data_IF_192416811797
#
_entry.id   IF_192416811797
#
_cell.length_a   1.000
_cell.length_b   1.000
_cell.length_c   1.000
_cell.angle_alpha   90.00
_cell.angle_beta   90.00
_cell.angle_gamma   90.00
#
_symmetry.space_group_name_H-M   'P 1'
#
loop_
_entity.id
_entity.type
_entity.pdbx_description
1 polymer ?
#
# COMPACT_ATOMS: atom_id res chain seq x y z
N UNK A 1 -25.58 6.00 -2.90
CA UNK A 1 -25.18 6.41 -4.32
C UNK A 1 -24.09 6.11 -4.63
N UNK A 2 -24.44 5.37 -6.21
CA UNK A 2 -23.20 5.01 -6.69
C UNK A 2 -22.19 5.76 -7.30
N UNK A 3 -21.02 5.41 -7.64
CA UNK A 3 -20.28 6.70 -8.71
C UNK A 3 -20.55 6.81 -9.92
N UNK A 4 -19.97 7.86 -10.28
CA UNK A 4 -20.23 8.32 -12.02
C UNK A 4 -19.35 8.36 -12.83
N UNK A 5 -19.35 7.73 -13.74
CA UNK A 5 -18.19 7.87 -14.88
C UNK A 5 -17.96 9.90 -15.35
N UNK A 6 -16.60 10.02 -15.41
CA UNK A 6 -16.52 11.16 -15.45
C UNK A 6 -14.78 11.46 -16.46
N UNK A 7 -14.51 12.30 -16.59
CA UNK A 7 -13.20 12.47 -17.17
C UNK A 7 -11.75 13.51 -16.13
N UNK A 8 -10.98 13.63 -16.43
CA UNK A 8 -10.16 13.73 -15.11
C UNK A 8 -8.31 14.36 -16.57
N UNK A 9 -8.62 15.59 -16.51
CA UNK A 9 -6.73 16.02 -16.78
C UNK A 9 -5.74 15.58 -16.08
N UNK A 10 -4.98 14.64 -17.04
CA UNK A 10 -3.53 14.02 -16.34
C UNK A 10 -2.75 14.63 -17.50
N UNK A 11 -1.35 14.66 -17.46
CA UNK A 11 -0.30 14.84 -17.80
C UNK A 11 0.56 13.94 -18.68
N UNK A 12 0.53 13.72 -19.63
CA UNK A 12 0.96 12.50 -20.32
C UNK A 12 1.97 13.20 -22.20
N UNK A 13 3.18 12.32 -21.40
CA UNK A 13 4.35 13.16 -22.50
C UNK A 13 4.68 13.91 -22.91
N UNK A 14 4.05 15.20 -21.77
CA UNK A 14 3.99 16.60 -21.94
C UNK A 14 2.77 17.29 -22.56
N UNK A 15 1.90 16.60 -22.82
CA UNK A 15 0.71 16.93 -22.81
C UNK A 15 -0.38 16.78 -22.14
N UNK A 16 -1.33 17.91 -21.80
CA UNK A 16 -2.51 17.25 -20.90
C UNK A 16 -3.62 16.68 -21.39
N UNK A 17 -4.10 15.40 -21.39
CA UNK A 17 -5.00 14.33 -22.21
C UNK A 17 -6.01 14.46 -20.62
N UNK A 18 -7.01 14.27 -21.51
CA UNK A 18 -8.54 13.96 -20.38
C UNK A 18 -8.52 12.49 -20.34
N UNK A 19 -8.82 11.68 -19.36
CA UNK A 19 -8.55 10.34 -18.56
C UNK A 19 -9.89 10.40 -18.19
N UNK A 20 -10.79 8.59 -18.55
CA UNK A 20 -11.44 8.14 -17.97
C UNK A 20 -11.08 8.23 -16.17
N UNK A 21 -12.56 8.73 -15.67
CA UNK A 21 -12.73 8.59 -14.18
C UNK A 21 -13.94 7.94 -13.53
N UNK A 22 -13.73 7.89 -12.06
CA UNK A 22 -15.19 7.41 -11.29
C UNK A 22 -14.83 8.78 -10.46
N UNK A 23 -15.82 9.83 -10.03
CA UNK A 23 -16.55 10.74 -9.23
C UNK A 23 -18.03 9.82 -8.42
N UNK A 24 -17.15 10.30 -6.95
CA UNK A 24 -18.16 10.10 -5.96
C UNK A 24 -18.29 11.01 -5.25
N UNK A 25 -19.07 11.74 -4.10
CA UNK A 25 -19.44 12.58 -3.41
C UNK A 25 -18.19 13.59 -3.15
N UNK A 26 -17.68 14.32 -4.40
CA UNK A 26 -16.54 15.23 -4.92
C UNK A 26 -15.11 14.64 -4.83
N UNK A 27 -15.01 12.87 -4.63
CA UNK A 27 -13.77 12.31 -4.50
C UNK A 27 -13.66 11.90 -5.98
N UNK A 28 -12.33 11.64 -6.74
CA UNK A 28 -11.86 11.31 -7.79
C UNK A 28 -11.05 9.86 -7.67
N UNK A 29 -11.70 8.88 -8.15
CA UNK A 29 -10.69 7.98 -8.83
C UNK A 29 -10.15 7.77 -10.61
N UNK A 30 -8.93 8.28 -10.57
CA UNK A 30 -8.35 8.19 -11.68
C UNK A 30 -8.72 6.76 -12.26
N UNK A 31 -8.96 7.01 -13.78
CA UNK A 31 -8.84 5.83 -14.47
C UNK A 31 -7.18 5.35 -15.30
N UNK A 32 -5.95 5.46 -14.70
CA UNK A 32 -5.22 5.47 -15.17
C UNK A 32 -4.29 4.65 -14.04
N UNK A 33 -2.30 4.53 -14.43
CA UNK A 33 -1.92 3.26 -13.47
C UNK A 33 -2.28 2.13 -12.94
N UNK A 34 -2.12 1.88 -11.58
CA UNK A 34 -2.63 1.23 -10.71
C UNK A 34 -3.87 0.79 -10.93
N UNK A 35 -4.32 2.04 -10.72
CA UNK A 35 -5.94 2.51 -10.29
C UNK A 35 -6.94 1.44 -11.01
N UNK A 36 -6.74 2.69 -12.53
CA UNK A 36 -6.73 1.12 -13.78
C UNK A 36 -7.02 -0.09 -14.17
N UNK A 37 -5.95 -0.88 -13.46
CA UNK A 37 -5.40 -1.82 -13.77
C UNK A 37 -6.27 -2.95 -12.65
N UNK A 38 -6.60 -2.43 -11.02
CA UNK A 38 -7.05 -2.72 -10.41
C UNK A 38 -8.67 -2.35 -10.54
N UNK A 39 -9.23 -1.57 -11.17
CA UNK A 39 -10.43 -1.38 -12.04
C UNK A 39 -10.98 -2.45 -13.01
N UNK A 40 -10.04 -2.42 -13.83
CA UNK A 40 -10.10 -3.72 -15.06
C UNK A 40 -10.49 -4.96 -14.55
N UNK A 41 -9.41 -5.42 -13.51
CA UNK A 41 -9.80 -7.25 -12.87
C UNK A 41 -10.93 -7.37 -12.05
N UNK A 42 -10.81 -6.05 -11.44
CA UNK A 42 -12.19 -6.09 -10.69
C UNK A 42 -13.50 -5.64 -11.25
N UNK A 43 -13.93 -5.51 -12.56
CA UNK A 43 -14.63 -5.31 -13.26
C UNK A 43 -14.97 -7.07 -13.20
N UNK A 44 -14.13 -7.86 -13.72
CA UNK A 44 -14.55 -9.22 -14.17
C UNK A 44 -14.02 -10.46 -12.78
N UNK A 45 -13.30 -9.67 -12.08
CA UNK A 45 -12.64 -11.03 -10.31
C UNK A 45 -13.23 -10.22 -9.55
N UNK A 46 -13.92 -11.51 -8.85
CA UNK A 46 -14.20 -10.85 -7.40
C UNK A 46 -13.49 -11.66 -6.34
N UNK A 47 -12.78 -12.81 -6.61
CA UNK A 47 -12.22 -13.71 -5.45
C UNK A 47 -10.28 -13.59 -5.03
N UNK A 48 -10.11 -13.72 -4.10
CA UNK A 48 -8.84 -12.54 -4.05
C UNK A 48 -7.81 -13.24 -5.04
N UNK A 49 -7.83 -14.65 -4.68
CA UNK A 49 -7.11 -15.81 -5.26
C UNK A 49 -6.88 -15.40 -7.01
N UNK A 50 -8.04 -14.82 -7.36
CA UNK A 50 -7.85 -14.83 -9.29
C UNK A 50 -7.52 -13.22 -9.59
N UNK A 51 -7.76 -12.58 -8.55
CA UNK A 51 -7.58 -11.18 -8.27
C UNK A 51 -5.51 -10.75 -8.29
N UNK A 52 -5.22 -11.70 -7.48
CA UNK A 52 -3.92 -11.94 -7.33
C UNK A 52 -2.91 -12.16 -8.36
N UNK A 53 -3.78 -13.44 -8.63
CA UNK A 53 -3.18 -13.73 -10.18
C UNK A 53 -3.24 -12.84 -11.24
N UNK A 54 -4.25 -12.25 -11.55
CA UNK A 54 -4.31 -11.37 -12.53
C UNK A 54 -3.17 -10.11 -12.12
N UNK A 55 -3.25 -9.99 -10.96
CA UNK A 55 -1.85 -8.51 -10.87
C UNK A 55 -0.60 -9.02 -11.24
N UNK A 56 -0.35 -10.09 -10.63
CA UNK A 56 1.07 -10.88 -10.73
C UNK A 56 1.37 -11.08 -12.59
N UNK A 57 0.02 -11.34 -13.39
CA UNK A 57 -0.06 -10.92 -14.72
C UNK A 57 0.17 -9.94 -15.46
N UNK A 58 -0.36 -9.20 -15.06
CA UNK A 58 -0.54 -7.84 -15.48
C UNK A 58 0.61 -6.91 -15.25
N UNK A 59 0.72 -7.13 -13.53
CA UNK A 59 2.36 -6.02 -13.26
C UNK A 59 3.72 -6.47 -13.84
N UNK A 60 3.77 -7.52 -14.31
CA UNK A 60 4.90 -8.11 -14.82
C UNK A 60 5.45 -6.88 -16.01
N UNK A 61 6.80 -6.83 -15.01
CA UNK A 61 7.68 -5.91 -16.18
C UNK A 61 7.21 -4.05 -16.33
N UNK A 62 6.29 -3.51 -15.42
CA UNK A 62 6.15 -2.19 -15.00
C UNK A 62 6.68 -1.87 -13.82
N UNK A 63 7.38 -2.60 -13.20
CA UNK A 63 8.82 -1.98 -12.47
C UNK A 63 9.96 -3.18 -12.58
N UNK A 64 11.20 -2.85 -12.37
CA UNK A 64 12.38 -3.09 -12.41
C UNK A 64 12.01 -4.61 -11.42
N UNK A 65 11.69 -4.82 -10.23
CA UNK A 65 11.51 -5.90 -9.22
C UNK A 65 9.60 -6.28 -9.41
N UNK A 66 9.26 -7.79 -10.10
CA UNK A 66 8.04 -8.27 -10.22
C UNK A 66 7.68 -8.19 -8.60
N UNK A 67 8.33 -8.50 -7.63
CA UNK A 67 7.92 -8.20 -6.09
C UNK A 67 7.04 -7.07 -5.78
N UNK A 68 7.55 -6.04 -5.58
CA UNK A 68 7.42 -4.18 -5.59
C UNK A 68 6.27 -4.12 -6.32
N UNK A 69 6.29 -4.79 -7.77
CA UNK A 69 5.20 -4.23 -8.57
C UNK A 69 3.58 -4.59 -8.11
N UNK A 70 3.68 -5.71 -7.67
CA UNK A 70 2.39 -6.78 -6.99
C UNK A 70 2.15 -5.98 -5.61
N UNK A 71 3.33 -5.57 -4.87
CA UNK A 71 2.78 -5.05 -3.27
C UNK A 71 1.87 -3.54 -3.38
N UNK A 72 2.62 -3.02 -4.26
CA UNK A 72 2.42 -1.44 -5.09
C UNK A 72 0.95 -1.55 -4.80
N UNK A 73 -0.04 -2.68 -6.01
CA UNK A 73 -1.02 -2.87 -6.33
C UNK A 73 -2.09 -3.29 -4.81
N UNK A 74 -1.55 -4.06 -4.21
CA UNK A 74 -2.16 -4.94 -3.18
C UNK A 74 -2.32 -3.49 -1.95
N UNK A 75 -1.42 -2.51 -1.70
CA UNK A 75 -1.55 -1.54 -1.22
C UNK A 75 -2.69 -0.49 -1.70
N UNK A 76 -2.54 -0.80 -2.88
CA UNK A 76 -3.51 0.70 -4.01
C UNK A 76 -4.79 -0.04 -3.56
N UNK A 77 -4.82 -1.03 -3.94
CA UNK A 77 -6.25 -1.96 -3.43
C UNK A 77 -6.79 -1.77 -1.75
N UNK A 78 -5.81 -1.78 -0.72
CA UNK A 78 -6.55 -1.84 0.52
C UNK A 78 -6.50 -0.52 0.74
N UNK A 79 -5.78 0.69 0.13
CA UNK A 79 -6.45 2.20 0.23
C UNK A 79 -7.43 2.20 -0.73
N UNK A 80 -7.94 1.74 -1.74
CA UNK A 80 -9.51 1.49 -2.50
C UNK A 80 -10.56 1.25 -1.52
N UNK A 81 -10.33 -0.16 -0.28
CA UNK A 81 -10.87 -0.54 0.19
C UNK A 81 -11.30 0.38 1.63
N UNK A 82 -10.30 1.26 2.13
CA UNK A 82 -10.29 2.04 3.30
C UNK A 82 -10.76 3.40 2.61
N UNK A 83 -10.66 3.71 1.46
CA UNK A 83 -11.70 5.17 1.25
C UNK A 83 -13.11 4.52 0.60
N UNK A 84 -13.75 3.00 0.74
CA UNK A 84 -14.45 3.15 0.42
C UNK A 84 -15.30 3.13 -1.18
N UNK A 85 -14.04 2.57 -1.90
CA UNK A 85 -13.86 2.69 -3.43
C UNK A 85 -14.46 1.29 -3.51
N UNK A 86 -13.70 0.19 -2.68
CA UNK A 86 -14.03 -0.98 -2.73
C UNK A 86 -14.67 -1.80 -1.55
N UNK A 87 -15.38 -2.52 -1.93
CA UNK A 87 -16.19 -3.38 -0.76
C UNK A 87 -15.55 -4.90 -0.62
N UNK A 88 -14.58 -4.89 0.16
CA UNK A 88 -14.62 -6.21 0.85
C UNK A 88 -15.24 -7.14 1.32
N UNK A 89 -15.11 -8.22 1.32
CA UNK A 89 -15.76 -9.23 2.34
C UNK A 89 -15.16 -10.50 2.26
N UNK A 90 -15.21 -11.49 3.74
CA UNK A 90 -14.64 -12.83 4.13
C UNK A 90 -15.68 -13.92 3.77
N UNK A 91 -15.50 -14.69 3.00
CA UNK A 91 -15.91 -15.69 3.14
C UNK A 91 -15.16 -17.34 3.47
N UNK A 92 -15.78 -17.56 4.59
CA UNK A 92 -15.24 -18.66 6.03
C UNK A 92 -14.67 -19.85 5.28
N UNK A 93 -15.58 -20.67 3.70
CA UNK A 93 -15.44 -21.32 3.15
C UNK A 93 -14.28 -21.42 1.92
N UNK A 94 -13.73 -20.12 1.90
CA UNK A 94 -12.97 -19.75 0.90
C UNK A 94 -11.18 -19.77 1.94
N UNK A 95 -10.19 -19.96 0.16
CA UNK A 95 -9.15 -20.26 1.20
C UNK A 95 -8.28 -18.88 1.24
N UNK A 96 -7.52 -18.44 2.48
CA UNK A 96 -7.04 -17.05 2.23
C UNK A 96 -5.72 -17.09 1.55
N UNK A 97 -5.70 -15.97 1.07
CA UNK A 97 -4.59 -15.46 0.17
C UNK A 97 -3.24 -15.92 1.21
N UNK A 98 -1.95 -17.17 0.68
CA UNK A 98 -0.92 -17.02 1.51
C UNK A 98 -0.21 -15.89 1.43
N UNK A 99 -0.76 -15.53 2.92
CA UNK A 99 0.68 -14.36 2.99
C UNK A 99 1.97 -15.13 4.02
N UNK A 100 3.38 -15.29 2.84
CA UNK A 100 4.16 -14.91 3.52
C UNK A 100 5.08 -13.93 4.15
N UNK A 101 5.16 -13.86 5.40
CA UNK A 101 5.73 -12.96 5.80
C UNK A 101 7.26 -12.89 5.29
N UNK A 102 7.82 -12.32 4.41
CA UNK A 102 9.21 -12.50 4.74
C UNK A 102 10.04 -13.31 5.51
N UNK A 103 10.67 -14.05 5.40
CA UNK A 103 11.36 -14.16 6.64
C UNK A 103 12.89 -13.08 6.79
N UNK A 104 12.83 -13.37 7.82
CA UNK A 104 13.84 -11.88 8.67
C UNK A 104 15.04 -12.35 7.70
N UNK A 105 15.21 -11.29 6.69
CA UNK A 105 16.43 -11.46 6.00
C UNK A 105 17.82 -11.08 7.20
N UNK A 106 18.85 -11.38 6.94
CA UNK A 106 20.11 -10.87 7.50
C UNK A 106 19.86 -9.80 7.45
N UNK A 107 19.31 -8.55 6.88
CA UNK A 107 19.23 -7.10 6.60
C UNK A 107 18.31 -6.57 7.72
N UNK A 108 17.14 -7.57 8.44
CA UNK A 108 16.01 -7.32 9.09
C UNK A 108 16.62 -7.00 10.47
N UNK A 109 17.19 -5.66 10.74
CA UNK A 109 17.86 -5.40 12.49
C UNK A 109 16.92 -5.73 13.44
N UNK A 110 16.56 -7.15 14.33
CA UNK A 110 16.07 -6.60 15.76
C UNK A 110 16.15 -5.66 16.12
N UNK A 111 15.23 -4.92 16.69
CA UNK A 111 14.82 -3.91 17.76
C UNK A 111 15.68 -5.07 18.77
N UNK A 112 17.05 -5.06 19.00
CA UNK A 112 17.38 -6.17 20.10
C UNK A 112 17.65 -5.07 21.05
N UNK A 113 16.44 -5.21 22.53
CA UNK A 113 16.42 -4.30 23.50
C UNK A 113 17.60 -5.46 24.63
N UNK A 114 19.12 -5.11 24.28
CA UNK A 114 20.07 -6.03 24.67
C UNK A 114 20.71 -5.62 25.64
N UNK A 115 19.76 -5.47 26.54
CA UNK A 115 19.63 -5.33 28.61
C UNK A 115 20.33 -3.48 28.32
N UNK A 116 19.45 -2.62 27.64
CA UNK A 116 19.86 -1.06 28.21
C UNK A 116 20.22 -1.58 29.60
N UNK A 117 21.28 -0.82 29.84
CA UNK A 117 21.92 -0.77 31.13
C UNK A 117 20.82 0.17 31.89
N UNK A 118 20.69 -0.20 32.88
CA UNK A 118 20.10 0.16 33.75
C UNK A 118 20.38 1.72 34.45
N UNK A 119 19.99 2.46 33.65
CA UNK A 119 21.13 3.79 33.64
C UNK A 119 19.60 4.54 34.03
N UNK A 120 19.74 4.43 35.27
CA UNK A 120 18.19 4.98 35.72
C UNK A 120 18.46 6.20 35.29
N UNK A 121 17.14 7.09 35.27
CA UNK A 121 17.19 8.67 34.50
C UNK A 121 17.99 9.41 35.47
N UNK A 122 18.03 8.86 36.97
CA UNK A 122 18.62 9.45 38.00
C UNK A 122 19.83 9.99 37.52
N UNK A 123 20.71 8.96 36.87
CA UNK A 123 22.21 8.87 36.88
C UNK A 123 22.10 9.87 35.97
N UNK A 124 21.92 9.74 34.59
CA UNK A 124 22.11 10.20 33.69
C UNK A 124 21.98 12.07 33.83
N UNK A 125 21.31 12.28 34.29
CA UNK A 125 21.03 13.53 34.89
C UNK A 125 21.73 14.67 35.76
N UNK A 126 22.97 13.66 36.69
CA UNK A 126 23.50 14.00 37.32
C UNK A 126 24.53 14.41 36.76
N UNK A 127 25.27 13.86 35.64
CA UNK A 127 26.09 13.93 34.71
C UNK A 127 26.13 15.19 33.79
N UNK A 128 25.26 15.55 33.90
CA UNK A 128 24.32 17.03 32.92
C UNK A 128 24.38 18.68 33.67
N UNK A 129 24.21 18.27 34.94
CA UNK A 129 24.04 19.04 35.91
C UNK A 129 25.56 19.88 36.06
N UNK A 130 26.88 19.03 36.19
CA UNK A 130 28.02 19.57 36.51
C UNK A 130 28.72 20.17 35.98
N UNK A 131 28.14 20.87 34.45
CA UNK A 131 28.72 21.91 33.23
C UNK A 131 28.11 23.30 33.61
N UNK A 132 27.76 23.67 34.99
CA UNK A 132 27.60 25.17 35.13
C UNK A 132 28.57 24.90 36.72
N UNK A 133 29.67 25.48 36.92
CA UNK A 133 30.52 25.96 37.51
C UNK A 133 32.18 25.95 37.30
N UNK A 134 32.70 26.47 36.34
CA UNK A 134 33.86 27.38 36.52
C UNK A 134 34.05 28.61 35.38
#
# INVERSE_FOLDING_TARGET
EGAKRGFVPILHEGRIIQEPCWERDGRILPGVGIFKVLTDILSTEHRAEFINRELQTRMLGLFADPAQSVDAALQCLEAMIQEGWVVASHHPKMPLLPYRTGDETEGMHRNWDGALPNVTVAAALRSAGQFQQS
#
